data_IF_459390679073
#
_entry.id   IF_459390679073
#
_cell.length_a   1.000
_cell.length_b   1.000
_cell.length_c   1.000
_cell.angle_alpha   90.00
_cell.angle_beta   90.00
_cell.angle_gamma   90.00
#
_symmetry.space_group_name_H-M   'P 1'
#
loop_
_entity.id
_entity.type
_entity.pdbx_description
1 polymer ?
#
# COMPACT_ATOMS: atom_id res chain seq x y z
N UNK A 1 3.22 15.47 -8.84
CA UNK A 1 3.45 13.71 -8.79
C UNK A 1 3.83 13.05 -9.62
N UNK A 2 4.99 12.36 -8.92
CA UNK A 2 5.43 11.35 -9.94
C UNK A 2 3.86 10.03 -10.82
N UNK A 3 4.46 9.85 -12.39
CA UNK A 3 3.24 9.43 -12.47
C UNK A 3 3.60 7.73 -11.89
N UNK A 4 4.28 7.14 -11.38
CA UNK A 4 4.33 5.76 -11.03
C UNK A 4 4.22 5.57 -9.49
N UNK A 5 3.46 6.75 -9.11
CA UNK A 5 3.53 7.38 -7.27
C UNK A 5 1.50 7.14 -7.87
N UNK A 6 1.34 7.98 -8.63
CA UNK A 6 -0.50 7.88 -9.28
C UNK A 6 -1.16 6.44 -9.82
N UNK A 7 -0.01 5.64 -10.64
CA UNK A 7 -0.53 4.87 -11.39
C UNK A 7 -0.77 3.52 -10.30
N UNK A 8 0.19 3.29 -8.93
CA UNK A 8 0.34 2.43 -8.08
C UNK A 8 -0.78 3.05 -7.09
N UNK A 9 -1.09 4.30 -6.47
CA UNK A 9 -2.34 5.11 -5.95
C UNK A 9 -3.68 3.96 -6.65
N UNK A 10 -4.24 4.33 -7.67
CA UNK A 10 -4.80 3.58 -8.91
C UNK A 10 -5.26 2.47 -8.49
N UNK A 11 -3.89 1.70 -8.81
CA UNK A 11 -3.90 0.01 -8.70
C UNK A 11 -4.23 -0.59 -7.14
N UNK A 12 -4.09 0.33 -6.31
CA UNK A 12 -3.76 0.18 -4.83
C UNK A 12 -5.40 0.22 -4.43
N UNK A 13 -6.23 1.40 -4.94
CA UNK A 13 -7.70 2.02 -4.84
C UNK A 13 -8.18 1.14 -5.41
N UNK A 14 -8.28 0.46 -6.27
CA UNK A 14 -9.02 -0.48 -7.09
C UNK A 14 -8.86 -1.78 -6.71
N UNK A 15 -7.46 -2.13 -6.45
CA UNK A 15 -8.01 -3.60 -5.17
C UNK A 15 -8.26 -3.00 -4.26
N UNK A 16 -8.16 -2.25 -3.30
CA UNK A 16 -8.71 -1.97 -2.32
C UNK A 16 -10.43 -2.08 -1.98
N UNK A 17 -10.92 -1.26 -3.09
CA UNK A 17 -12.25 -1.57 -3.91
C UNK A 17 -13.22 -2.76 -4.13
N UNK A 18 -12.16 -3.87 -4.73
CA UNK A 18 -12.48 -5.10 -5.08
C UNK A 18 -12.46 -5.99 -3.69
N UNK A 19 -11.25 -5.34 -2.34
CA UNK A 19 -11.49 -6.31 -1.40
C UNK A 19 -12.36 -5.90 -0.45
N UNK A 20 -13.26 -4.78 -0.44
CA UNK A 20 -14.08 -4.23 0.28
C UNK A 20 -15.29 -4.87 -0.13
N UNK A 21 -15.80 -4.47 -1.20
CA UNK A 21 -17.02 -5.87 -2.00
C UNK A 21 -16.99 -6.94 -1.56
N UNK A 22 -15.62 -7.52 -1.42
CA UNK A 22 -15.72 -9.36 -1.57
C UNK A 22 -15.85 -9.36 0.61
N UNK A 23 -14.91 -8.84 1.08
CA UNK A 23 -15.18 -8.38 2.61
C UNK A 23 -15.91 -6.86 3.19
N UNK A 24 -17.20 -6.96 3.31
CA UNK A 24 -18.00 -5.56 3.36
C UNK A 24 -17.40 -5.60 4.83
N UNK A 25 -17.53 -6.43 6.17
CA UNK A 25 -16.72 -6.02 7.47
C UNK A 25 -15.34 -5.12 7.10
N UNK A 26 -14.70 -5.34 6.30
CA UNK A 26 -13.61 -4.82 6.31
C UNK A 26 -13.60 -2.90 6.70
N UNK A 27 -13.06 -2.03 7.32
CA UNK A 27 -13.33 -1.17 6.95
C UNK A 27 -11.42 -0.07 6.71
N UNK A 28 -11.44 -0.31 5.46
CA UNK A 28 -10.52 0.12 5.09
C UNK A 28 -10.21 1.80 4.50
N UNK A 29 -8.77 2.06 4.57
CA UNK A 29 -9.07 3.65 4.00
C UNK A 29 -7.42 3.74 3.08
N UNK A 30 -7.45 3.99 1.99
CA UNK A 30 -6.36 4.32 1.09
C UNK A 30 -6.04 5.91 1.39
N UNK A 31 -4.44 5.87 1.82
CA UNK A 31 -3.80 7.24 1.89
C UNK A 31 -2.76 7.17 0.86
N UNK A 32 -2.51 8.67 0.47
CA UNK A 32 -1.48 8.86 -0.18
C UNK A 32 -0.35 9.77 1.29
N UNK A 33 0.91 8.99 1.06
CA UNK A 33 1.97 10.16 1.98
C UNK A 33 2.97 10.65 0.53
N UNK A 34 2.42 12.14 0.52
CA UNK A 34 3.24 13.13 -0.01
C UNK A 34 4.56 13.47 0.49
N UNK A 35 5.61 13.16 0.73
CA UNK A 35 6.66 13.74 1.41
C UNK A 35 6.72 13.84 2.70
N UNK A 36 8.06 13.36 3.35
CA UNK A 36 8.75 14.06 4.34
C UNK A 36 9.96 13.55 4.95
N UNK A 37 10.54 12.39 4.99
CA UNK A 37 11.79 11.87 4.81
C UNK A 37 12.93 11.57 4.42
N UNK A 38 12.98 11.39 3.32
CA UNK A 38 14.12 10.96 2.08
C UNK A 38 13.51 10.90 1.22
N UNK A 39 12.65 11.79 0.40
CA UNK A 39 12.40 12.42 -1.11
C UNK A 39 11.45 11.01 -1.74
N UNK A 40 10.33 10.63 -0.92
CA UNK A 40 9.72 9.60 -1.63
C UNK A 40 8.54 9.54 -1.40
N UNK A 41 7.36 9.00 -2.17
CA UNK A 41 6.19 8.67 -2.32
C UNK A 41 5.80 7.42 -1.81
N UNK A 42 5.01 7.68 -0.91
CA UNK A 42 4.21 6.22 -0.54
C UNK A 42 2.64 6.52 -0.67
N UNK A 43 2.29 4.93 -1.04
CA UNK A 43 0.44 5.05 -0.54
C UNK A 43 0.18 3.96 0.18
N UNK A 44 -0.77 3.96 1.47
CA UNK A 44 -0.96 3.00 2.08
C UNK A 44 -2.07 2.53 2.22
N UNK A 45 -2.51 1.73 2.79
CA UNK A 45 -3.85 1.13 3.32
C UNK A 45 -4.06 0.64 4.45
N UNK A 46 -5.16 1.52 5.22
CA UNK A 46 -5.28 1.36 6.33
C UNK A 46 -6.37 0.57 6.57
N UNK A 47 -6.49 -0.87 7.44
CA UNK A 47 -7.76 -1.08 8.27
C UNK A 47 -7.99 -0.46 9.61
N UNK A 48 -8.82 0.20 9.98
CA UNK A 48 -8.89 1.00 10.98
C UNK A 48 -9.56 -0.19 11.93
N UNK A 49 -10.45 -0.82 11.44
CA UNK A 49 -10.76 -2.18 12.56
C UNK A 49 -10.11 -2.91 13.45
N UNK A 50 -9.10 -3.51 12.34
CA UNK A 50 -7.65 -4.19 13.01
C UNK A 50 -6.73 -3.38 13.29
N UNK A 51 -6.38 -2.42 13.30
CA UNK A 51 -5.63 -1.22 13.18
C UNK A 51 -4.16 -1.93 12.36
N UNK A 52 -4.24 -2.51 11.20
CA UNK A 52 -3.18 -3.22 10.73
C UNK A 52 -3.07 -1.58 9.48
N UNK A 53 -1.69 -1.47 8.89
CA UNK A 53 -1.95 -1.00 7.82
C UNK A 53 -0.30 -1.45 6.86
N UNK A 54 -1.12 -1.37 5.80
CA UNK A 54 0.18 -1.48 4.53
C UNK A 54 0.70 -0.67 3.45
N UNK A 55 1.75 -0.35 3.21
CA UNK A 55 2.57 0.89 2.74
C UNK A 55 3.12 0.33 1.50
N UNK A 56 3.38 1.19 0.89
CA UNK A 56 3.89 1.10 -0.61
C UNK A 56 4.50 2.49 -1.14
N UNK A 57 6.01 2.19 -0.66
CA UNK A 57 7.01 3.27 -0.95
C UNK A 57 7.86 3.22 -2.15
N UNK A 58 7.59 4.29 -2.82
CA UNK A 58 8.44 4.34 -4.34
C UNK A 58 9.38 5.69 -3.78
N UNK A 59 10.84 5.23 -3.85
CA UNK A 59 11.68 6.16 -3.63
C UNK A 59 12.27 7.06 -5.00
N UNK A 60 12.36 7.94 -4.81
CA UNK A 60 12.99 9.40 -6.16
C UNK A 60 14.14 8.76 -6.60
N UNK A 61 15.43 8.04 -5.67
CA UNK A 61 16.35 7.51 -6.73
C UNK A 61 15.89 6.37 -7.30
N UNK A 62 14.83 5.55 -6.95
CA UNK A 62 15.07 4.28 -7.41
C UNK A 62 13.01 4.04 -7.87
N UNK A 63 12.30 4.82 -8.90
CA UNK A 63 11.33 5.05 -8.96
C UNK A 63 9.98 3.43 -9.86
N UNK A 64 11.67 2.80 -10.11
CA UNK A 64 11.18 1.44 -11.21
C UNK A 64 10.83 0.35 -9.95
N UNK A 65 10.98 1.11 -8.54
CA UNK A 65 11.01 -0.29 -6.82
C UNK A 65 10.34 0.03 -6.26
N UNK A 66 9.34 -0.73 -6.09
CA UNK A 66 8.10 -0.59 -4.67
C UNK A 66 8.49 -1.53 -3.54
N UNK A 67 9.00 -0.72 -2.45
CA UNK A 67 9.11 -1.67 -0.74
C UNK A 67 7.50 -1.26 -0.52
N UNK A 68 7.80 -2.42 0.24
CA UNK A 68 6.17 -3.09 0.39
C UNK A 68 6.27 -3.71 1.73
N UNK A 69 5.80 -2.85 3.10
CA UNK A 69 5.90 -3.19 4.23
C UNK A 69 4.55 -2.63 5.23
N UNK A 70 4.36 -3.44 6.09
CA UNK A 70 3.12 -3.47 6.77
C UNK A 70 3.42 -2.83 7.99
N UNK A 71 2.50 -2.49 8.99
CA UNK A 71 2.87 -1.66 10.34
C UNK A 71 1.38 -1.70 11.06
N UNK A 72 1.39 -0.90 12.30
CA UNK A 72 0.17 -0.48 12.68
C UNK A 72 -0.39 0.97 12.24
N UNK A 73 -1.62 0.90 12.48
CA UNK A 73 -2.36 2.17 11.96
C UNK A 73 -2.31 2.84 13.41
N UNK A 74 -2.45 4.37 12.78
CA UNK A 74 -2.31 5.01 13.69
C UNK A 74 -0.50 5.39 14.60
N UNK A 75 -0.08 4.16 14.48
CA UNK A 75 1.65 4.30 15.00
C UNK A 75 2.90 4.20 13.93
N UNK A 76 3.90 4.83 14.69
CA UNK A 76 5.55 4.72 13.71
C UNK A 76 6.01 3.44 13.28
N UNK A 77 5.03 1.99 13.59
CA UNK A 77 5.68 1.15 13.72
C UNK A 77 5.59 0.41 11.92
N UNK A 78 6.99 0.04 11.30
CA UNK A 78 6.90 0.02 9.70
C UNK A 78 8.05 -1.29 10.17
N UNK A 79 7.25 -2.41 9.15
CA UNK A 79 8.14 -3.14 8.76
C UNK A 79 8.15 -3.85 7.31
N UNK A 80 9.23 -3.27 6.88
CA UNK A 80 9.70 -4.01 5.33
C UNK A 80 9.35 -5.37 5.54
N UNK A 81 8.54 -5.93 4.41
CA UNK A 81 8.36 -6.73 4.23
C UNK A 81 8.65 -7.68 2.66
N UNK A 82 9.07 -6.93 2.12
CA UNK A 82 9.23 -6.79 0.06
C UNK A 82 9.94 -5.89 -0.29
N UNK A 83 10.25 -6.18 -1.15
CA UNK A 83 10.99 -5.28 -2.42
C UNK A 83 10.22 -6.17 -3.78
N UNK A 84 9.68 -5.28 -4.82
CA UNK A 84 9.31 -5.83 -5.80
C UNK A 84 9.28 -4.22 -6.93
N UNK A 85 9.78 -4.75 -8.32
CA UNK A 85 9.58 -4.11 -9.60
C UNK A 85 8.46 -3.29 -9.27
N UNK A 86 8.13 -2.00 -10.11
CA UNK A 86 6.68 -1.36 -10.32
C UNK A 86 6.21 -2.33 -11.47
N UNK A 87 7.25 -2.92 -12.81
CA UNK A 87 6.55 -3.83 -13.47
C UNK A 87 6.20 -5.24 -12.80
N UNK A 88 6.76 -5.72 -11.91
CA UNK A 88 5.94 -6.78 -11.01
C UNK A 88 4.74 -6.62 -10.72
N UNK A 89 4.32 -5.39 -10.18
CA UNK A 89 3.19 -5.21 -9.55
C UNK A 89 2.04 -5.29 -10.31
N UNK A 90 1.43 -6.22 -9.80
CA UNK A 90 0.07 -6.59 -10.87
C UNK A 90 -1.42 -7.03 -9.58
N UNK A 91 -2.53 -6.48 -10.47
CA UNK A 91 -3.64 -6.46 -9.49
C UNK A 91 -3.50 -7.75 -8.18
N UNK A 92 -3.16 -8.69 -9.02
CA UNK A 92 -3.67 -10.29 -8.12
C UNK A 92 -2.31 -10.06 -6.99
N UNK A 93 -1.34 -9.59 -7.50
CA UNK A 93 0.13 -9.82 -6.34
C UNK A 93 -0.95 -8.85 -5.23
N UNK A 94 -1.18 -7.32 -5.15
CA UNK A 94 -1.44 -6.33 -4.12
C UNK A 94 -3.05 -6.81 -3.32
N UNK A 95 -3.76 -8.31 -4.25
CA UNK A 95 -5.35 -8.52 -3.43
C UNK A 95 -4.28 -9.52 -2.41
N UNK A 96 -3.84 -10.35 -3.23
CA UNK A 96 -2.56 -11.50 -2.25
C UNK A 96 -2.00 -10.86 -0.86
N UNK A 97 -1.51 -9.73 -0.97
CA UNK A 97 -0.96 -9.13 0.00
C UNK A 97 -1.96 -8.02 0.78
N UNK A 98 -2.94 -7.85 0.21
CA UNK A 98 -4.08 -7.25 0.98
C UNK A 98 -4.68 -8.26 2.01
N UNK A 99 -4.60 -9.56 1.30
CA UNK A 99 -5.70 -10.78 1.81
C UNK A 99 -4.58 -11.24 3.17
N UNK A 100 -3.28 -11.65 3.06
CA UNK A 100 -2.67 -11.95 3.71
C UNK A 100 -2.11 -10.59 5.03
N UNK A 101 -2.39 -9.59 4.92
CA UNK A 101 -2.21 -8.47 6.28
C UNK A 101 -3.29 -7.37 6.57
N UNK A 102 -4.51 -7.58 5.52
CA UNK A 102 -5.24 -6.82 5.91
C UNK A 102 -6.58 -7.04 6.39
N UNK A 103 -7.05 -8.71 6.21
CA UNK A 103 -8.07 -9.06 5.96
C UNK A 103 -7.97 -9.93 7.79
N UNK A 104 -6.97 -10.38 8.34
CA UNK A 104 -6.92 -11.47 9.19
C UNK A 104 -7.14 -10.74 10.95
#
# INVERSE_FOLDING_TARGET
MNKNIQQLLTLVASCNDQLTEKYPQLSTAVGLLEQSLQASNAVTIDNVKLKKRLMFIILDAHPEIVGIGTGQSGTEDFTFIKQVSLTEISQSLLIELLEQHITD
#
